data_IF_224654982236
#
_entry.id   IF_224654982236
#
_cell.length_a   1.000
_cell.length_b   1.000
_cell.length_c   1.000
_cell.angle_alpha   90.00
_cell.angle_beta   90.00
_cell.angle_gamma   90.00
#
_symmetry.space_group_name_H-M   'P 1'
#
loop_
_entity.id
_entity.type
_entity.pdbx_description
1 polymer ?
#
# COMPACT_ATOMS: atom_id res chain seq x y z
N UNK A 1 27.41 -75.83 -88.17
CA UNK A 1 28.29 -75.75 -88.16
C UNK A 1 28.90 -74.62 -87.83
N UNK A 2 29.70 -74.60 -86.42
CA UNK A 2 31.19 -74.14 -86.13
C UNK A 2 31.69 -72.81 -86.26
N UNK A 3 32.18 -71.91 -85.56
CA UNK A 3 33.29 -71.81 -84.70
C UNK A 3 34.08 -71.05 -85.36
N UNK A 4 34.74 -70.03 -85.10
CA UNK A 4 35.29 -69.04 -84.12
C UNK A 4 36.24 -68.13 -83.86
N UNK A 5 37.12 -67.32 -82.50
CA UNK A 5 37.67 -66.17 -82.65
C UNK A 5 38.64 -66.12 -82.93
N UNK A 6 39.58 -65.01 -83.47
CA UNK A 6 40.62 -64.15 -82.46
C UNK A 6 41.05 -63.28 -82.82
N UNK A 7 41.66 -62.48 -81.80
CA UNK A 7 42.17 -61.09 -82.06
C UNK A 7 43.42 -60.83 -82.28
N UNK A 8 44.05 -59.66 -82.90
CA UNK A 8 45.46 -59.30 -82.31
C UNK A 8 45.88 -57.65 -82.04
N UNK A 9 46.61 -56.93 -81.41
CA UNK A 9 47.10 -55.87 -80.78
C UNK A 9 47.73 -54.65 -81.55
N UNK A 10 47.89 -53.36 -81.41
CA UNK A 10 48.33 -52.54 -81.60
C UNK A 10 50.07 -52.63 -81.07
N UNK A 11 51.00 -51.69 -82.14
CA UNK A 11 52.50 -51.09 -81.13
C UNK A 11 52.25 -49.78 -80.87
N UNK A 12 52.78 -48.65 -80.03
CA UNK A 12 53.02 -47.82 -79.53
C UNK A 12 54.89 -47.06 -79.55
N UNK A 13 55.23 -46.16 -80.02
CA UNK A 13 56.11 -45.58 -79.86
C UNK A 13 56.44 -44.36 -78.89
N UNK A 14 57.03 -44.28 -77.85
CA UNK A 14 57.39 -43.82 -76.41
C UNK A 14 58.54 -42.29 -76.47
N UNK A 15 58.34 -41.11 -76.35
CA UNK A 15 59.50 -40.30 -76.02
C UNK A 15 59.85 -40.01 -74.62
N UNK A 16 61.40 -39.55 -74.36
CA UNK A 16 62.29 -40.00 -73.68
C UNK A 16 62.06 -39.67 -72.10
N UNK A 17 62.15 -40.39 -71.35
CA UNK A 17 61.96 -40.39 -69.60
C UNK A 17 62.05 -39.44 -68.77
N UNK A 18 62.96 -38.31 -69.24
CA UNK A 18 63.60 -37.05 -68.49
C UNK A 18 62.39 -35.91 -68.82
N UNK A 19 62.27 -35.40 -69.66
CA UNK A 19 60.88 -34.45 -70.02
C UNK A 19 59.87 -34.79 -69.41
N UNK A 20 59.14 -36.11 -69.74
CA UNK A 20 57.38 -36.79 -68.91
C UNK A 20 57.55 -36.55 -67.45
N UNK A 21 59.07 -36.90 -67.00
CA UNK A 21 59.17 -36.98 -65.64
C UNK A 21 59.10 -35.56 -64.73
N UNK A 22 59.93 -34.42 -65.04
CA UNK A 22 58.99 -33.15 -64.82
C UNK A 22 58.35 -32.49 -64.91
N UNK A 23 57.50 -33.07 -66.11
CA UNK A 23 56.40 -32.43 -66.45
C UNK A 23 55.38 -32.98 -65.58
N UNK A 24 55.46 -34.48 -65.07
CA UNK A 24 53.99 -35.20 -63.85
C UNK A 24 54.52 -34.56 -62.36
N UNK A 25 55.97 -34.07 -62.19
CA UNK A 25 56.16 -33.53 -61.07
C UNK A 25 56.04 -32.18 -60.77
N UNK A 26 55.98 -31.62 -61.92
CA UNK A 26 54.57 -30.11 -61.80
C UNK A 26 53.50 -30.06 -61.64
N UNK A 27 52.57 -31.42 -62.68
CA UNK A 27 51.26 -32.06 -62.33
C UNK A 27 50.87 -32.06 -61.08
N UNK A 28 51.79 -33.14 -60.20
CA UNK A 28 51.64 -33.51 -59.00
C UNK A 28 51.64 -32.67 -58.11
N UNK A 29 52.95 -31.33 -58.59
CA UNK A 29 52.52 -30.83 -56.83
C UNK A 29 51.48 -29.06 -56.89
N UNK A 30 51.21 -29.02 -58.58
CA UNK A 30 50.54 -27.74 -58.50
C UNK A 30 48.93 -28.63 -58.23
N UNK A 31 48.26 -29.89 -58.41
CA UNK A 31 46.96 -30.41 -58.06
C UNK A 31 47.31 -30.51 -56.27
N UNK A 32 48.38 -31.02 -55.87
CA UNK A 32 48.91 -30.28 -54.42
C UNK A 32 48.30 -29.45 -54.10
N UNK A 33 48.67 -28.70 -54.29
CA UNK A 33 48.68 -27.31 -54.03
C UNK A 33 47.10 -26.36 -54.23
N UNK A 34 46.47 -27.22 -55.19
CA UNK A 34 44.68 -27.09 -55.10
C UNK A 34 44.52 -27.43 -54.02
N UNK A 35 44.71 -28.50 -53.87
CA UNK A 35 44.07 -29.63 -53.00
C UNK A 35 43.82 -29.13 -51.57
N UNK A 36 45.20 -28.28 -51.32
CA UNK A 36 45.79 -28.01 -50.23
C UNK A 36 44.89 -26.69 -49.47
N UNK A 37 44.82 -25.46 -51.05
CA UNK A 37 44.02 -24.50 -51.06
C UNK A 37 42.88 -24.75 -50.76
N UNK A 38 41.76 -25.89 -50.96
CA UNK A 38 40.65 -26.13 -50.97
C UNK A 38 40.43 -26.92 -49.41
N UNK A 39 41.34 -27.21 -49.27
CA UNK A 39 40.90 -28.05 -47.80
C UNK A 39 41.22 -27.22 -46.37
N UNK A 40 42.29 -26.10 -46.83
CA UNK A 40 42.43 -24.58 -46.51
C UNK A 40 41.20 -23.94 -45.95
N UNK A 41 40.67 -23.49 -47.57
CA UNK A 41 38.91 -22.96 -47.88
C UNK A 41 38.06 -23.65 -46.68
N UNK A 42 37.71 -24.87 -46.84
CA UNK A 42 36.84 -25.31 -46.54
C UNK A 42 37.12 -25.67 -44.96
N UNK A 43 38.06 -25.06 -44.32
CA UNK A 43 38.39 -25.47 -43.03
C UNK A 43 38.16 -24.10 -42.42
N UNK A 44 38.51 -23.12 -43.39
CA UNK A 44 38.29 -21.76 -42.82
C UNK A 44 36.64 -21.20 -43.08
N UNK A 45 35.69 -21.56 -44.04
CA UNK A 45 34.40 -21.40 -44.37
C UNK A 45 33.10 -22.44 -42.91
N UNK A 46 34.11 -23.44 -42.63
CA UNK A 46 33.41 -24.54 -41.45
C UNK A 46 33.98 -23.68 -39.83
N UNK A 47 34.75 -23.40 -40.08
CA UNK A 47 35.22 -22.04 -38.74
C UNK A 47 34.32 -21.36 -39.03
N UNK A 48 34.46 -19.94 -39.93
CA UNK A 48 33.18 -19.06 -39.63
C UNK A 48 32.05 -19.67 -39.49
N UNK A 49 31.40 -20.56 -40.29
CA UNK A 49 30.48 -20.88 -39.83
C UNK A 49 29.53 -20.89 -38.59
N UNK A 50 30.55 -21.95 -37.62
CA UNK A 50 30.50 -22.53 -36.00
C UNK A 50 30.44 -21.23 -35.70
N UNK A 51 31.70 -19.50 -35.90
CA UNK A 51 31.63 -19.05 -35.16
C UNK A 51 30.69 -18.16 -35.45
N UNK A 52 29.84 -18.19 -36.28
CA UNK A 52 28.22 -16.74 -36.63
C UNK A 52 27.40 -17.74 -36.37
N UNK A 53 27.36 -19.17 -36.09
CA UNK A 53 26.61 -19.76 -34.73
C UNK A 53 26.06 -19.83 -33.49
N UNK A 54 27.48 -19.42 -33.17
CA UNK A 54 28.10 -19.64 -31.50
C UNK A 54 27.76 -17.73 -31.45
N UNK A 55 28.10 -16.90 -32.71
CA UNK A 55 27.44 -15.72 -32.41
C UNK A 55 25.78 -15.36 -32.29
N UNK A 56 25.26 -16.23 -33.13
CA UNK A 56 23.80 -15.84 -32.81
C UNK A 56 23.26 -16.48 -31.56
N UNK A 57 23.98 -17.59 -31.04
CA UNK A 57 22.90 -18.48 -30.06
C UNK A 57 23.41 -17.24 -28.55
N UNK A 58 24.83 -16.63 -28.82
CA UNK A 58 25.12 -15.37 -27.91
C UNK A 58 24.04 -14.38 -27.95
N UNK A 59 23.75 -14.01 -29.34
CA UNK A 59 22.63 -12.50 -28.91
C UNK A 59 21.30 -13.29 -29.10
N UNK A 60 20.78 -14.15 -29.46
CA UNK A 60 19.76 -14.56 -28.83
C UNK A 60 19.81 -15.17 -27.30
N UNK A 61 21.27 -15.54 -26.44
CA UNK A 61 21.11 -15.84 -25.23
C UNK A 61 20.90 -13.85 -24.43
N UNK A 62 21.54 -13.02 -24.94
CA UNK A 62 21.59 -11.80 -24.21
C UNK A 62 20.01 -10.98 -24.69
N UNK A 63 19.64 -11.65 -25.65
CA UNK A 63 17.88 -11.15 -26.04
C UNK A 63 17.02 -11.53 -24.60
N UNK A 64 17.15 -12.81 -24.62
CA UNK A 64 16.43 -13.66 -23.45
C UNK A 64 16.74 -13.23 -22.05
N UNK A 65 17.73 -13.05 -21.47
CA UNK A 65 18.50 -12.38 -20.50
C UNK A 65 17.68 -10.68 -20.47
N UNK A 66 17.98 -10.54 -21.47
CA UNK A 66 17.31 -8.75 -21.56
C UNK A 66 15.96 -9.08 -21.22
N UNK A 67 14.90 -9.58 -22.06
CA UNK A 67 13.75 -9.74 -21.96
C UNK A 67 13.16 -10.42 -20.01
N UNK A 68 14.04 -11.25 -19.56
CA UNK A 68 13.78 -11.48 -18.09
C UNK A 68 14.38 -11.19 -17.27
N UNK A 69 15.11 -9.49 -17.48
CA UNK A 69 15.40 -9.07 -17.23
C UNK A 69 14.65 -7.54 -16.78
N UNK A 70 13.64 -7.37 -17.97
CA UNK A 70 12.65 -6.47 -18.51
C UNK A 70 11.47 -6.48 -17.83
N UNK A 71 10.79 -8.27 -18.04
CA UNK A 71 10.37 -8.71 -17.19
C UNK A 71 9.74 -9.03 -15.79
N UNK A 72 10.99 -8.83 -15.20
CA UNK A 72 11.79 -8.84 -13.59
C UNK A 72 11.33 -7.34 -13.15
N UNK A 73 11.69 -6.46 -13.79
CA UNK A 73 11.62 -5.03 -13.74
C UNK A 73 9.82 -4.49 -13.83
N UNK A 74 8.95 -5.48 -14.93
CA UNK A 74 7.87 -4.89 -14.75
C UNK A 74 7.16 -5.48 -13.28
N UNK A 75 7.41 -6.65 -13.10
CA UNK A 75 7.14 -7.12 -11.92
C UNK A 75 7.30 -6.61 -10.65
N UNK A 76 8.59 -5.78 -10.33
CA UNK A 76 9.09 -4.84 -9.24
C UNK A 76 9.20 -3.56 -8.90
N UNK A 77 7.79 -3.15 -9.87
CA UNK A 77 7.69 -2.17 -9.59
C UNK A 77 6.77 -1.65 -8.40
N UNK A 78 6.91 -0.67 -7.33
CA UNK A 78 5.72 -0.74 -6.20
C UNK A 78 4.64 -0.55 -6.44
N UNK A 79 3.49 -1.27 -6.12
CA UNK A 79 2.32 -1.10 -6.45
C UNK A 79 1.98 0.23 -5.80
N UNK A 80 1.65 1.43 -6.52
CA UNK A 80 0.94 3.07 -6.14
C UNK A 80 -0.28 2.64 -5.22
N UNK A 81 -0.25 3.78 -4.10
CA UNK A 81 -1.25 3.72 -3.43
C UNK A 81 -3.15 3.65 -3.82
N UNK A 82 -3.55 4.32 -5.34
CA UNK A 82 -3.99 4.15 -6.05
C UNK A 82 -4.20 2.44 -6.31
N UNK A 83 -3.35 1.44 -7.22
CA UNK A 83 -3.63 0.18 -7.17
C UNK A 83 -3.86 -0.36 -5.67
N UNK A 84 -3.38 -0.19 -4.44
CA UNK A 84 -3.45 -0.85 -3.61
C UNK A 84 -4.97 -0.86 -3.13
N UNK A 85 -5.28 0.30 -2.93
CA UNK A 85 -6.71 0.76 -2.67
C UNK A 85 -7.80 -0.04 -3.46
N UNK A 86 -7.50 0.13 -4.62
CA UNK A 86 -8.45 -1.02 -5.86
C UNK A 86 -8.77 -2.37 -5.68
N UNK A 87 -7.35 -2.88 -5.18
CA UNK A 87 -6.87 -3.93 -4.81
C UNK A 87 -7.61 -4.56 -3.96
N UNK A 88 -7.69 -3.71 -2.58
CA UNK A 88 -8.02 -3.64 -1.68
C UNK A 88 -10.20 -3.90 -1.47
N UNK A 89 -10.16 -3.13 -2.39
CA UNK A 89 -11.54 -2.77 -2.38
C UNK A 89 -11.97 -3.99 -3.20
N UNK A 90 -11.89 -4.63 -4.25
CA UNK A 90 -11.85 -5.74 -5.06
C UNK A 90 -11.99 -6.71 -4.11
N UNK A 91 -10.91 -6.92 -3.42
CA UNK A 91 -10.93 -8.06 -2.51
C UNK A 91 -11.84 -8.21 -1.08
N UNK A 92 -11.87 -6.88 -0.70
CA UNK A 92 -13.18 -6.74 0.30
C UNK A 92 -14.50 -6.99 -0.33
N UNK A 93 -14.86 -6.84 -1.38
CA UNK A 93 -15.90 -7.10 -1.71
C UNK A 93 -16.05 -8.36 -2.17
N UNK A 94 -14.99 -8.92 -3.07
CA UNK A 94 -15.34 -10.56 -3.13
C UNK A 94 -15.22 -11.39 -2.21
N UNK A 95 -14.41 -10.88 -0.96
CA UNK A 95 -14.62 -11.77 0.61
C UNK A 95 -16.21 -11.44 1.39
N UNK A 96 -16.81 -10.33 0.66
CA UNK A 96 -18.61 -10.15 0.85
C UNK A 96 -18.25 -9.69 2.55
N UNK A 97 -17.11 -8.87 2.73
CA UNK A 97 -17.09 -7.75 3.91
C UNK A 97 -18.43 -6.78 4.01
N UNK A 98 -18.68 -6.70 5.42
CA UNK A 98 -19.73 -5.40 5.47
C UNK A 98 -19.34 -4.24 5.21
N UNK A 99 -20.40 -3.47 4.52
CA UNK A 99 -20.71 -2.68 3.62
C UNK A 99 -20.25 -1.35 3.72
N UNK A 100 -20.18 -1.23 5.22
CA UNK A 100 -19.88 0.22 6.40
C UNK A 100 -18.36 -0.18 6.29
N UNK A 101 -17.67 -1.45 6.00
CA UNK A 101 -16.07 -1.63 6.52
C UNK A 101 -15.58 -1.13 4.97
N UNK A 102 -15.80 -1.74 3.82
CA UNK A 102 -15.65 -1.41 2.43
C UNK A 102 -15.68 0.59 2.04
N UNK A 103 -17.10 1.02 2.35
CA UNK A 103 -17.24 2.52 2.37
C UNK A 103 -15.91 3.38 2.95
N UNK A 104 -15.49 2.59 4.29
CA UNK A 104 -13.95 3.27 4.63
C UNK A 104 -13.20 3.77 3.69
N UNK A 105 -12.74 3.24 2.54
CA UNK A 105 -12.10 3.12 1.51
C UNK A 105 -12.23 4.52 0.47
N UNK A 106 -13.88 5.03 0.54
CA UNK A 106 -14.34 6.29 0.11
C UNK A 106 -14.18 7.30 0.46
N UNK A 107 -14.39 7.55 2.07
CA UNK A 107 -14.54 8.27 3.10
C UNK A 107 -12.73 8.18 3.82
N UNK A 108 -11.86 7.47 3.65
CA UNK A 108 -11.18 8.35 4.21
C UNK A 108 -9.60 6.74 3.72
N UNK A 109 -8.72 7.31 2.44
CA UNK A 109 -7.59 6.81 2.20
C UNK A 109 -6.48 6.02 3.12
N UNK A 110 -6.71 6.76 4.40
CA UNK A 110 -5.74 6.15 5.42
C UNK A 110 -5.76 4.79 5.84
N UNK A 111 -7.58 4.48 5.51
CA UNK A 111 -7.77 3.32 6.18
C UNK A 111 -7.51 2.01 5.27
N UNK A 112 -6.44 2.31 4.48
CA UNK A 112 -6.75 0.64 3.48
C UNK A 112 -6.03 -0.33 4.19
N UNK A 113 -4.99 -0.16 4.92
CA UNK A 113 -4.56 -1.32 5.73
C UNK A 113 -5.29 -2.16 6.74
N UNK A 114 -6.44 -1.03 7.65
CA UNK A 114 -7.48 -1.75 8.35
C UNK A 114 -8.73 -2.21 8.05
N UNK A 115 -8.69 -2.07 6.76
CA UNK A 115 -9.68 -2.93 5.73
C UNK A 115 -8.85 -3.91 5.09
N UNK A 116 -7.71 -3.97 4.83
CA UNK A 116 -6.72 -5.15 4.16
C UNK A 116 -6.88 -5.82 5.13
N UNK A 117 -6.88 -6.03 6.53
CA UNK A 117 -6.70 -6.92 7.93
C UNK A 117 -7.80 -7.10 8.39
N UNK A 118 -9.05 -7.01 7.76
CA UNK A 118 -10.36 -7.20 8.60
C UNK A 118 -10.51 -8.34 8.83
N UNK A 119 -10.48 -9.40 7.84
CA UNK A 119 -10.63 -10.64 7.96
C UNK A 119 -10.08 -11.35 9.16
N UNK A 120 -8.46 -11.14 8.96
CA UNK A 120 -7.51 -11.64 10.29
C UNK A 120 -8.04 -10.90 11.39
N UNK A 121 -8.50 -9.50 11.84
CA UNK A 121 -7.99 -9.10 13.27
C UNK A 121 -9.55 -9.00 13.59
N UNK A 122 -10.74 -8.93 12.77
CA UNK A 122 -12.19 -8.48 13.12
C UNK A 122 -13.23 -9.45 14.62
N UNK A 123 -12.55 -10.90 14.87
CA UNK A 123 -12.80 -11.41 15.88
C UNK A 123 -11.10 -11.64 16.74
N UNK A 124 -10.50 -10.84 17.04
CA UNK A 124 -9.67 -10.82 18.00
C UNK A 124 -10.00 -10.06 19.12
N UNK A 125 -9.33 -9.99 20.02
CA UNK A 125 -9.59 -9.47 21.55
C UNK A 125 -9.26 -8.08 21.16
N UNK A 126 -9.83 -6.88 21.79
CA UNK A 126 -9.22 -5.58 21.69
C UNK A 126 -8.41 -5.35 22.55
N UNK A 127 -7.70 -4.33 22.52
CA UNK A 127 -6.57 -3.92 23.43
C UNK A 127 -7.42 -3.47 24.93
N UNK A 128 -6.66 -3.69 25.45
CA UNK A 128 -7.36 -2.98 26.94
C UNK A 128 -6.84 -1.73 27.28
N UNK A 129 -5.61 -1.28 26.58
CA UNK A 129 -5.02 -0.30 26.94
C UNK A 129 -4.52 0.82 25.33
N UNK A 130 -4.87 2.11 25.69
CA UNK A 130 -4.29 3.19 24.60
C UNK A 130 -3.06 2.48 24.03
N UNK A 131 -2.30 2.00 24.76
CA UNK A 131 -0.61 1.90 24.02
C UNK A 131 0.06 3.25 24.42
N UNK A 132 -0.11 4.21 24.87
CA UNK A 132 0.26 5.52 25.30
C UNK A 132 0.80 5.81 26.68
N UNK A 133 1.94 5.88 26.85
CA UNK A 133 2.36 6.51 28.03
C UNK A 133 1.60 8.04 28.74
N UNK A 134 0.70 8.14 29.37
CA UNK A 134 -0.17 9.24 29.92
C UNK A 134 0.88 10.54 30.73
N UNK A 135 1.49 9.98 31.51
CA UNK A 135 2.77 10.23 32.55
C UNK A 135 2.96 11.88 31.87
N UNK A 136 3.00 12.10 31.25
CA UNK A 136 3.50 13.65 30.43
C UNK A 136 2.31 14.76 30.61
N UNK A 137 0.93 14.18 30.85
CA UNK A 137 -0.14 14.75 30.57
C UNK A 137 -0.65 14.83 28.89
N UNK A 138 -1.73 16.25 29.15
CA UNK A 138 -2.36 16.08 27.91
C UNK A 138 -3.39 15.12 27.42
N UNK A 139 -4.07 15.55 26.00
CA UNK A 139 -4.93 14.41 25.43
C UNK A 139 -4.30 13.91 24.26
N UNK A 140 -4.42 12.42 24.57
CA UNK A 140 -3.85 11.65 23.55
C UNK A 140 -4.61 11.38 21.89
N UNK A 141 -3.92 12.09 20.99
CA UNK A 141 -4.23 11.75 19.78
C UNK A 141 -4.98 10.19 19.15
N UNK A 142 -6.05 9.60 19.27
CA UNK A 142 -6.47 8.60 18.88
C UNK A 142 -7.32 8.45 17.80
N UNK A 143 -6.89 7.43 16.56
CA UNK A 143 -8.29 6.89 15.25
C UNK A 143 -9.08 5.51 15.82
N UNK A 144 -10.40 6.24 15.49
CA UNK A 144 -11.64 5.37 15.37
C UNK A 144 -11.01 4.31 14.78
N UNK A 145 -10.24 4.11 13.59
CA UNK A 145 -9.95 3.09 12.76
C UNK A 145 -8.69 2.34 12.81
N UNK A 146 -8.08 2.58 14.02
CA UNK A 146 -7.19 1.81 14.56
C UNK A 146 -7.10 0.32 15.12
N UNK A 147 -6.34 -0.63 14.01
CA UNK A 147 -6.67 -1.92 14.90
C UNK A 147 -7.12 -2.62 15.88
N UNK A 148 -6.15 -1.91 16.95
CA UNK A 148 -6.52 -2.40 18.55
C UNK A 148 -7.93 -2.16 18.72
N UNK A 149 -8.83 -1.79 18.17
CA UNK A 149 -9.96 -1.47 18.72
C UNK A 149 -10.99 -0.97 17.75
N UNK A 150 -10.82 -0.99 16.71
CA UNK A 150 -11.78 -0.28 15.12
C UNK A 150 -12.28 -1.42 15.06
N UNK A 151 -12.35 -2.35 15.04
CA UNK A 151 -13.16 -3.58 14.72
C UNK A 151 -13.83 -3.89 16.27
N UNK A 152 -14.19 -3.13 16.79
CA UNK A 152 -15.17 -3.18 17.98
C UNK A 152 -16.48 -2.86 17.74
N UNK A 153 -17.65 -3.33 17.99
CA UNK A 153 -18.84 -3.14 17.95
C UNK A 153 -19.25 -1.38 18.36
N UNK A 154 -20.28 -1.06 17.56
CA UNK A 154 -20.83 0.16 18.29
C UNK A 154 -22.29 0.71 17.26
N UNK A 155 -23.48 0.43 18.41
CA UNK A 155 -24.93 0.23 17.34
C UNK A 155 -24.72 -1.11 16.63
N UNK A 156 -25.20 -0.84 15.31
CA UNK A 156 -25.18 -1.59 14.80
C UNK A 156 -24.07 -1.39 13.29
N UNK A 157 -22.72 -0.74 13.74
CA UNK A 157 -21.30 -0.84 13.14
C UNK A 157 -20.04 -1.06 13.83
N UNK A 158 -18.94 -0.32 13.17
CA UNK A 158 -18.32 -0.82 14.21
C UNK A 158 -17.28 0.37 14.26
N UNK A 159 -16.31 0.70 15.73
CA UNK A 159 -15.62 1.78 15.94
C UNK A 159 -15.25 2.55 14.96
N UNK A 160 -14.79 1.76 13.68
CA UNK A 160 -13.77 2.27 12.86
C UNK A 160 -14.74 3.26 11.84
N UNK A 161 -16.04 3.13 11.46
CA UNK A 161 -16.95 3.13 10.79
C UNK A 161 -17.78 4.22 11.11
N UNK A 162 -18.29 4.45 12.55
CA UNK A 162 -19.17 5.54 13.01
C UNK A 162 -18.75 5.75 14.46
N UNK A 163 -17.55 5.19 15.48
CA UNK A 163 -17.15 5.85 15.53
C UNK A 163 -16.23 7.32 16.61
N UNK A 164 -16.77 8.21 16.27
CA UNK A 164 -15.73 9.71 16.15
C UNK A 164 -16.12 9.82 17.50
N UNK A 165 -17.63 10.46 17.65
CA UNK A 165 -17.64 10.24 19.21
C UNK A 165 -17.47 9.78 20.28
N UNK A 166 -17.46 8.19 21.09
CA UNK A 166 -16.72 7.51 21.32
C UNK A 166 -15.10 8.10 21.23
N UNK A 167 -14.56 7.72 20.31
CA UNK A 167 -13.17 8.20 20.11
C UNK A 167 -12.81 8.95 21.51
N UNK A 168 -13.27 10.20 20.44
CA UNK A 168 -13.14 11.52 21.04
C UNK A 168 -13.34 11.95 22.86
N UNK A 169 -14.54 11.39 23.12
CA UNK A 169 -14.99 10.89 24.88
C UNK A 169 -13.82 9.84 24.89
N UNK A 170 -13.11 8.86 24.96
CA UNK A 170 -11.69 8.35 24.93
C UNK A 170 -10.52 9.06 25.51
N UNK A 171 -10.42 9.81 24.18
CA UNK A 171 -9.14 11.06 24.19
C UNK A 171 -9.29 11.63 25.17
N UNK A 172 -10.74 12.74 25.88
CA UNK A 172 -11.34 13.64 26.30
C UNK A 172 -10.61 12.83 28.12
N UNK A 173 -11.39 11.54 28.33
CA UNK A 173 -11.10 10.60 29.40
C UNK A 173 -10.14 10.04 30.23
N UNK A 174 -9.38 9.67 29.15
CA UNK A 174 -8.37 8.96 28.95
C UNK A 174 -6.79 9.58 29.49
N UNK A 175 -7.05 11.21 28.97
CA UNK A 175 -6.50 12.34 29.29
C UNK A 175 -6.74 12.86 30.19
N UNK A 176 -7.51 13.32 30.29
CA UNK A 176 -7.88 14.02 31.80
C UNK A 176 -7.54 12.93 33.13
N UNK A 177 -8.00 11.53 33.11
CA UNK A 177 -8.37 10.68 34.23
C UNK A 177 -6.50 10.27 34.19
N UNK A 178 -5.94 10.35 33.11
CA UNK A 178 -4.44 9.86 33.18
C UNK A 178 -4.71 8.29 33.22
N UNK A 179 -5.84 8.08 32.41
CA UNK A 179 -5.92 6.20 32.81
C UNK A 179 -6.16 5.85 31.11
N UNK A 180 -5.01 5.04 31.04
CA UNK A 180 -4.71 4.73 29.92
C UNK A 180 -5.46 3.14 29.27
N UNK A 181 -6.54 3.00 30.05
CA UNK A 181 -7.20 1.77 29.96
C UNK A 181 -8.64 1.99 29.40
N UNK A 182 -8.44 3.36 29.61
CA UNK A 182 -9.99 4.18 28.50
C UNK A 182 -10.02 4.02 27.23
N UNK A 183 -10.59 3.12 26.70
CA UNK A 183 -9.82 2.84 25.21
C UNK A 183 -11.59 3.22 24.36
N UNK A 184 -11.17 3.25 23.28
CA UNK A 184 -12.45 3.73 22.61
C UNK A 184 -13.59 2.56 22.08
N UNK A 185 -13.23 1.84 21.70
CA UNK A 185 -13.91 0.02 21.83
C UNK A 185 -14.57 0.58 23.47
N UNK A 186 -13.92 0.31 24.82
CA UNK A 186 -14.58 0.24 25.90
C UNK A 186 -15.67 1.39 25.84
N UNK A 187 -15.13 2.96 25.54
CA UNK A 187 -16.00 3.68 25.56
C UNK A 187 -17.85 3.88 24.25
N UNK A 188 -17.15 3.04 23.09
CA UNK A 188 -17.77 2.40 22.47
C UNK A 188 -19.05 1.22 22.94
N UNK A 189 -18.81 0.98 23.43
CA UNK A 189 -19.60 -0.51 24.50
C UNK A 189 -20.50 0.21 25.27
N UNK A 190 -19.84 1.07 25.80
CA UNK A 190 -20.41 2.04 26.97
C UNK A 190 -21.83 2.91 26.48
N UNK A 191 -21.40 3.37 24.95
CA UNK A 191 -22.29 4.18 24.37
C UNK A 191 -23.40 3.53 23.71
N UNK A 192 -23.21 2.03 23.74
CA UNK A 192 -24.19 1.18 23.08
C UNK A 192 -24.95 0.54 24.03
N UNK A 193 -24.23 0.18 25.55
CA UNK A 193 -25.36 -0.33 26.37
C UNK A 193 -26.28 0.54 27.17
N UNK A 194 -25.67 2.41 26.76
CA UNK A 194 -26.77 2.72 27.32
C UNK A 194 -27.42 4.27 26.22
N UNK A 195 -27.44 3.47 25.24
CA UNK A 195 -28.58 3.90 24.19
C UNK A 195 -27.86 5.43 23.53
N UNK A 196 -26.70 5.30 23.65
CA UNK A 196 -26.23 7.23 23.11
C UNK A 196 -25.72 6.09 21.76
N UNK A 197 -26.29 5.92 20.63
CA UNK A 197 -26.09 5.45 19.60
C UNK A 197 -27.69 5.08 18.84
N UNK A 198 -27.75 6.13 17.93
CA UNK A 198 -28.93 5.99 17.10
C UNK A 198 -29.09 4.35 15.56
N UNK A 199 -30.03 4.23 15.40
CA UNK A 199 -30.53 2.91 14.41
C UNK A 199 -29.45 3.24 13.46
N UNK A 200 -29.18 4.48 13.08
CA UNK A 200 -28.39 5.07 11.74
C UNK A 200 -26.88 4.98 12.04
N UNK A 201 -26.48 4.33 12.66
CA UNK A 201 -25.36 4.40 13.96
C UNK A 201 -24.49 5.67 14.19
N UNK A 202 -25.40 6.97 14.39
CA UNK A 202 -24.99 8.71 14.73
C UNK A 202 -24.98 8.41 16.54
N UNK A 203 -24.12 8.72 16.71
CA UNK A 203 -23.93 9.09 17.89
C UNK A 203 -24.65 10.47 18.30
N UNK A 204 -25.41 10.54 19.03
CA UNK A 204 -26.44 11.27 20.04
C UNK A 204 -25.35 12.42 20.99
N UNK A 205 -25.95 13.72 20.69
CA UNK A 205 -25.43 15.18 21.56
C UNK A 205 -25.34 14.72 22.75
N UNK A 206 -26.22 13.87 23.38
CA UNK A 206 -26.33 13.79 24.93
C UNK A 206 -25.42 12.79 25.18
N UNK A 207 -24.39 12.34 24.37
CA UNK A 207 -23.34 11.29 24.80
C UNK A 207 -22.18 12.47 25.06
N UNK A 208 -22.74 13.33 24.53
CA UNK A 208 -21.40 14.45 25.19
C UNK A 208 -21.71 14.99 26.47
N UNK A 209 -22.72 15.50 26.80
CA UNK A 209 -23.61 15.85 28.01
C UNK A 209 -23.34 14.59 28.61
N UNK A 210 -23.89 13.98 29.10
CA UNK A 210 -24.19 12.91 30.42
C UNK A 210 -22.69 11.79 30.44
N UNK A 211 -22.06 11.14 29.63
CA UNK A 211 -21.46 10.23 29.57
C UNK A 211 -20.02 10.60 30.34
N UNK A 212 -19.37 11.39 30.46
CA UNK A 212 -18.38 12.21 30.85
C UNK A 212 -18.24 11.94 32.46
N UNK A 213 -19.73 11.75 33.20
CA UNK A 213 -19.83 11.52 34.48
C UNK A 213 -19.49 10.06 34.97
N UNK A 214 -19.07 9.23 34.10
CA UNK A 214 -18.80 7.66 34.26
C UNK A 214 -17.19 7.64 34.39
N UNK A 215 -16.53 8.79 33.94
CA UNK A 215 -15.03 8.93 34.36
C UNK A 215 -15.11 9.63 35.36
N UNK A 216 -15.67 10.42 35.59
CA UNK A 216 -15.75 11.81 36.77
C UNK A 216 -15.91 13.02 36.65
N UNK A 217 -15.85 12.87 35.39
CA UNK A 217 -15.32 14.42 34.56
C UNK A 217 -16.35 15.33 34.44
N UNK A 218 -16.07 16.78 34.14
CA UNK A 218 -17.72 18.05 34.24
C UNK A 218 -17.66 17.71 32.78
N UNK A 219 -19.20 18.20 32.47
CA UNK A 219 -19.09 18.69 30.87
C UNK A 219 -19.94 19.88 31.08
N UNK A 220 -19.48 20.87 30.08
CA UNK A 220 -20.32 21.06 29.80
C UNK A 220 -20.70 22.32 28.28
N UNK A 221 -22.05 22.39 27.88
CA UNK A 221 -22.30 22.64 26.76
C UNK A 221 -22.58 23.67 26.27
N UNK A 222 -22.00 24.10 25.40
CA UNK A 222 -22.09 25.76 24.92
C UNK A 222 -21.35 26.59 23.62
N UNK A 223 -21.76 27.40 22.58
CA UNK A 223 -21.34 27.74 21.50
C UNK A 223 -20.04 28.91 22.11
N UNK A 224 -18.97 28.62 22.20
CA UNK A 224 -18.19 29.31 22.64
C UNK A 224 -17.46 30.09 21.43
N UNK A 225 -17.04 31.70 21.78
CA UNK A 225 -16.25 32.44 21.25
C UNK A 225 -14.72 32.24 21.19
N UNK A 226 -13.90 32.61 20.15
CA UNK A 226 -12.74 32.09 20.08
C UNK A 226 -11.79 32.59 21.47
N UNK A 227 -12.02 33.79 22.43
CA UNK A 227 -11.53 34.14 23.22
C UNK A 227 -12.09 32.95 24.50
N UNK A 228 -13.08 32.42 24.53
CA UNK A 228 -13.36 31.29 25.31
C UNK A 228 -12.86 30.38 25.30
N UNK A 229 -12.64 29.96 23.85
CA UNK A 229 -11.91 28.63 23.18
C UNK A 229 -10.34 28.72 23.79
N UNK A 230 -9.85 29.64 23.71
CA UNK A 230 -8.64 29.72 24.39
C UNK A 230 -8.09 30.22 25.48
N UNK A 231 -9.35 30.20 26.52
CA UNK A 231 -9.14 30.41 28.01
C UNK A 231 -9.35 29.33 28.17
N UNK A 232 -10.69 27.96 27.97
CA UNK A 232 -10.61 26.55 28.67
C UNK A 232 -9.47 25.41 28.10
N UNK A 233 -9.10 25.89 26.89
CA UNK A 233 -7.93 25.23 26.58
C UNK A 233 -6.57 25.43 27.33
N UNK A 234 -6.17 26.77 27.70
CA UNK A 234 -5.54 27.48 28.29
C UNK A 234 -5.07 26.56 30.08
N UNK A 235 -6.36 26.42 30.28
CA UNK A 235 -6.49 25.92 31.78
C UNK A 235 -6.39 24.27 31.44
N UNK A 236 -5.84 23.64 30.16
CA UNK A 236 -6.10 22.20 30.36
C UNK A 236 -7.76 21.63 30.05
N UNK A 237 -8.55 22.46 29.79
CA UNK A 237 -9.54 21.62 29.58
C UNK A 237 -9.87 21.42 27.89
N UNK A 238 -10.30 20.10 27.61
CA UNK A 238 -10.43 20.13 26.23
C UNK A 238 -12.20 20.13 25.71
N UNK A 239 -11.97 20.29 24.46
CA UNK A 239 -13.45 20.65 24.01
C UNK A 239 -13.58 19.63 22.88
N UNK A 240 -14.87 18.97 23.01
CA UNK A 240 -15.36 17.85 21.39
C UNK A 240 -15.86 19.09 21.09
N UNK A 241 -16.27 19.20 19.55
CA UNK A 241 -16.58 19.66 18.51
C UNK A 241 -17.89 19.13 17.63
N UNK A 242 -18.94 19.24 17.94
CA UNK A 242 -20.05 18.67 16.76
C UNK A 242 -19.66 19.20 15.67
N UNK A 243 -19.24 18.92 14.34
CA UNK A 243 -19.29 19.72 13.18
C UNK A 243 -19.93 19.07 12.11
N UNK A 244 -20.10 20.30 11.56
CA UNK A 244 -21.06 19.39 10.18
C UNK A 244 -20.24 19.72 8.57
N UNK A 245 -21.08 20.16 7.44
CA UNK A 245 -20.40 19.92 6.32
C UNK A 245 -19.42 21.07 6.24
N UNK A 246 -18.32 20.74 5.92
CA UNK A 246 -16.89 21.39 5.32
C UNK A 246 -16.02 20.80 4.64
N UNK A 247 -14.52 21.24 5.72
CA UNK A 247 -13.31 20.85 6.13
C UNK A 247 -12.75 19.10 6.33
N UNK A 248 -13.62 18.75 7.14
CA UNK A 248 -13.83 17.64 8.21
C UNK A 248 -14.29 16.48 7.39
N UNK A 249 -15.57 17.21 7.06
CA UNK A 249 -16.85 16.04 6.53
C UNK A 249 -17.92 16.32 6.01
N UNK A 250 -18.42 15.44 4.81
CA UNK A 250 -19.52 16.16 4.22
C UNK A 250 -20.69 15.84 5.29
N UNK A 251 -21.24 15.61 6.19
CA UNK A 251 -22.29 15.13 6.69
C UNK A 251 -22.02 16.25 8.21
N UNK A 252 -21.17 14.78 9.22
CA UNK A 252 -21.14 15.55 10.42
C UNK A 252 -19.82 14.59 11.07
N UNK A 253 -19.30 14.89 11.73
CA UNK A 253 -18.26 14.20 12.88
C UNK A 253 -18.12 15.14 13.90
N UNK A 254 -17.30 14.08 14.93
CA UNK A 254 -16.62 14.88 15.96
C UNK A 254 -15.18 15.17 15.77
N UNK A 255 -14.74 16.02 16.63
CA UNK A 255 -13.34 16.41 16.77
C UNK A 255 -12.83 16.78 18.50
N UNK A 256 -11.96 16.89 18.83
CA UNK A 256 -11.17 17.41 20.02
C UNK A 256 -10.49 18.32 19.51
N UNK A 257 -10.69 19.46 20.43
CA UNK A 257 -9.91 20.82 20.74
C UNK A 257 -8.94 20.30 21.75
N UNK A 258 -7.82 20.64 21.61
CA UNK A 258 -6.77 20.42 22.33
C UNK A 258 -5.55 21.54 23.22
N UNK A 259 -5.41 22.72 22.42
CA UNK A 259 -4.74 23.35 22.47
C UNK A 259 -4.28 24.70 21.60
N UNK A 260 -4.39 25.81 21.75
CA UNK A 260 -4.78 27.15 21.32
C UNK A 260 -3.44 27.94 21.27
N UNK A 261 -2.73 28.48 20.39
CA UNK A 261 -2.21 28.98 19.87
C UNK A 261 -2.20 29.98 18.65
N UNK A 262 -2.01 31.57 19.63
CA UNK A 262 -1.95 32.95 18.30
C UNK A 262 -3.30 32.75 17.36
N UNK A 263 -4.58 32.46 17.49
CA UNK A 263 -5.79 32.15 16.67
C UNK A 263 -5.46 30.87 15.71
N UNK A 264 -4.79 29.80 16.34
CA UNK A 264 -4.98 28.44 16.22
C UNK A 264 -5.44 27.61 16.44
N UNK A 265 -5.88 26.50 16.60
CA UNK A 265 -6.48 25.74 17.51
C UNK A 265 -5.48 24.21 16.75
N UNK A 266 -5.00 23.18 17.86
CA UNK A 266 -4.96 22.14 17.90
C UNK A 266 -6.26 21.22 17.30
N UNK A 267 -6.36 20.67 17.06
CA UNK A 267 -7.04 19.39 16.32
C UNK A 267 -6.71 18.16 16.83
N UNK A 268 -7.27 17.19 17.46
CA UNK A 268 -7.46 15.50 17.00
C UNK A 268 -8.74 14.79 16.53
N UNK A 269 -8.54 15.02 15.52
CA UNK A 269 -9.66 14.11 14.55
C UNK A 269 -9.54 12.34 14.56
N UNK A 270 -10.36 12.66 14.81
CA UNK A 270 -10.81 10.86 15.21
C UNK A 270 -10.91 9.66 14.08
N UNK A 271 -10.79 10.03 13.03
CA UNK A 271 -10.95 9.38 11.43
C UNK A 271 -10.10 10.22 10.36
N UNK A 272 -8.86 10.77 11.06
CA UNK A 272 -8.01 11.75 9.80
C UNK A 272 -6.71 12.00 10.45
N UNK A 273 -5.67 11.09 9.78
CA UNK A 273 -4.01 12.16 10.61
C UNK A 273 -3.90 13.11 10.03
N UNK A 274 -4.36 13.43 9.00
CA UNK A 274 -3.82 14.76 7.95
C UNK A 274 -4.71 15.74 8.72
N UNK A 275 -5.54 15.65 9.42
CA UNK A 275 -6.62 16.40 10.35
C UNK A 275 -5.95 17.02 11.41
N UNK A 276 -5.78 15.55 11.92
CA UNK A 276 -4.77 15.73 13.11
C UNK A 276 -3.29 16.70 12.99
N UNK A 277 -2.67 16.12 12.36
CA UNK A 277 -1.37 17.11 11.69
C UNK A 277 -1.55 18.64 11.65
N UNK A 278 -2.73 19.37 10.69
CA UNK A 278 -2.74 20.36 10.32
C UNK A 278 -2.94 21.52 11.06
N UNK A 279 -2.57 22.76 10.96
CA UNK A 279 -2.67 23.56 11.64
C UNK A 279 -4.29 24.29 11.20
N UNK A 280 -4.70 24.66 12.39
CA UNK A 280 -6.19 25.57 12.28
C UNK A 280 -6.21 26.43 12.84
N UNK A 281 -7.02 27.57 11.64
CA UNK A 281 -7.41 28.99 11.98
C UNK A 281 -8.89 28.71 12.91
N UNK A 282 -9.17 29.02 13.43
CA UNK A 282 -10.38 28.87 14.60
C UNK A 282 -11.34 29.57 13.54
N UNK A 283 -11.24 31.10 13.22
CA UNK A 283 -11.96 31.91 12.38
C UNK A 283 -12.50 31.31 11.44
N UNK A 284 -11.67 30.02 10.49
CA UNK A 284 -11.83 29.46 9.40
C UNK A 284 -12.71 28.62 9.62
N UNK A 285 -12.87 27.52 10.46
CA UNK A 285 -13.59 26.53 10.99
C UNK A 285 -14.80 26.49 12.03
N UNK A 286 -14.86 28.21 13.01
CA UNK A 286 -15.96 27.65 13.89
C UNK A 286 -17.36 27.70 13.10
N UNK A 287 -17.44 28.11 11.72
CA UNK A 287 -18.72 28.16 11.40
C UNK A 287 -19.17 27.04 10.74
N UNK A 288 -18.37 26.07 10.98
CA UNK A 288 -18.51 24.44 10.39
C UNK A 288 -19.02 23.41 12.26
N UNK A 289 -18.63 24.15 13.02
CA UNK A 289 -19.12 23.69 14.54
C UNK A 289 -20.52 23.77 14.76
N UNK A 290 -21.19 22.93 14.96
CA UNK A 290 -22.95 22.78 15.01
C UNK A 290 -22.98 22.40 17.07
N UNK A 291 -22.04 22.18 17.56
CA UNK A 291 -22.22 22.26 19.17
C UNK A 291 -20.52 22.10 19.55
N UNK A 292 -20.59 22.28 20.92
CA UNK A 292 -19.35 22.22 21.63
C UNK A 292 -19.29 21.98 23.14
N UNK A 293 -18.90 20.81 23.77
CA UNK A 293 -18.53 20.66 25.14
C UNK A 293 -17.08 20.94 25.98
N UNK A 294 -17.25 21.55 26.84
CA UNK A 294 -15.93 21.68 27.55
C UNK A 294 -15.71 20.77 28.58
N UNK A 295 -14.77 19.79 28.72
CA UNK A 295 -14.70 18.78 29.75
C UNK A 295 -13.40 19.04 30.62
N UNK A 296 -13.89 19.06 31.92
CA UNK A 296 -12.67 19.16 32.59
C UNK A 296 -13.15 18.20 34.27
N UNK A 297 -11.91 17.92 35.02
CA UNK A 297 -11.99 17.32 36.10
C UNK A 297 -13.27 17.64 37.03
N UNK A 298 -13.72 16.76 37.66
CA UNK A 298 -14.21 17.36 39.31
C UNK A 298 -13.75 17.90 40.09
#
# INVERSE_FOLDING_TARGET
MKETNNVEQRPRTSLSKGARRNQILRRITVVGVIAAVITAAFAGYCLHRERVEEKQKAEELRKEKQDKKEAAKVKSKPETAEQKLERIRKQATEHGYPKNVIELLDKNVETVDFVADYEKKKDKPYADTIGKDLSQGGIPELLQWDERWGYAPYGTSIVAASGCGPTCMAMVAAGLNQDASITPAKVAAYGTEHGYVDEENNTYWRFMDEAGANWNLNSTAGLLSEEQVALELSQGHPIICSVGPGDFTKIGHFIVLTGYENGNVKVNDPFSIKNSKATWVFANIKDQIKAMWVFSKK
#
